data_IF_008514617559
#
_entry.id   IF_008514617559
#
_cell.length_a   1.000
_cell.length_b   1.000
_cell.length_c   1.000
_cell.angle_alpha   90.00
_cell.angle_beta   90.00
_cell.angle_gamma   90.00
#
_symmetry.space_group_name_H-M   'P 1'
#
loop_
_entity.id
_entity.type
_entity.pdbx_description
1 polymer ?
#
# COMPACT_ATOMS: atom_id res chain seq x y z
N UNK A 1 -10.79 -2.13 -3.29
CA UNK A 1 -9.78 -0.44 -2.86
C UNK A 1 -10.59 0.44 -2.62
N UNK A 2 -11.51 1.13 -4.03
CA UNK A 2 -12.44 2.06 -4.06
C UNK A 2 -13.54 1.78 -3.02
N UNK A 3 -13.94 0.49 -2.83
CA UNK A 3 -15.52 0.57 -2.43
C UNK A 3 -15.13 0.68 -0.80
N UNK A 4 -14.05 0.43 -0.15
CA UNK A 4 -13.93 0.98 1.20
C UNK A 4 -13.90 2.74 1.20
N UNK A 5 -13.36 3.16 0.52
CA UNK A 5 -13.13 4.88 0.32
C UNK A 5 -14.91 5.33 0.25
N UNK A 6 -15.57 4.64 -0.24
CA UNK A 6 -17.29 4.72 -0.08
C UNK A 6 -17.61 4.72 0.60
N UNK A 7 -17.68 3.21 1.22
CA UNK A 7 -18.19 2.67 2.52
C UNK A 7 -17.31 3.97 3.45
N UNK A 8 -16.27 4.41 3.83
CA UNK A 8 -15.70 5.37 4.66
C UNK A 8 -16.84 6.57 4.70
N UNK A 9 -16.97 7.37 3.25
CA UNK A 9 -17.41 8.63 2.99
C UNK A 9 -18.97 8.67 3.15
N UNK A 10 -20.01 6.93 3.09
CA UNK A 10 -21.34 6.37 3.49
C UNK A 10 -21.91 7.26 1.97
N UNK A 11 -21.10 6.86 0.84
CA UNK A 11 -21.58 6.87 0.08
C UNK A 11 -21.84 5.88 -0.93
N UNK A 12 -22.93 5.43 -2.02
CA UNK A 12 -23.63 4.44 -3.19
C UNK A 12 -22.23 3.98 -3.68
N UNK A 13 -21.92 2.83 -3.71
CA UNK A 13 -20.93 2.20 -4.40
C UNK A 13 -21.09 1.82 -5.90
N UNK A 14 -20.36 2.60 -6.58
CA UNK A 14 -20.56 3.15 -7.72
C UNK A 14 -18.99 2.15 -8.66
N UNK A 15 -19.85 1.59 -9.55
CA UNK A 15 -18.91 0.87 -10.57
C UNK A 15 -18.38 2.07 -11.52
N UNK A 16 -16.90 1.97 -10.76
CA UNK A 16 -16.15 3.69 -12.36
C UNK A 16 -15.62 2.22 -13.30
N UNK A 17 -16.19 2.59 -14.42
CA UNK A 17 -15.60 2.02 -15.45
C UNK A 17 -14.40 1.79 -15.89
N UNK A 18 -13.54 2.86 -15.41
CA UNK A 18 -12.08 2.63 -16.13
C UNK A 18 -11.39 3.49 -15.00
N UNK A 19 -10.38 3.16 -14.64
CA UNK A 19 -9.01 3.44 -13.75
C UNK A 19 -8.55 3.93 -14.95
N UNK A 20 -8.18 4.86 -16.06
CA UNK A 20 -6.56 4.80 -16.48
C UNK A 20 -5.72 4.90 -15.99
N UNK A 21 -4.92 4.48 -15.73
CA UNK A 21 -3.18 4.12 -15.47
C UNK A 21 -2.55 5.03 -16.02
N UNK A 22 -1.97 6.09 -15.68
CA UNK A 22 -1.82 7.54 -15.91
C UNK A 22 0.06 6.86 -15.51
N UNK A 23 0.95 7.50 -16.49
CA UNK A 23 2.23 6.54 -16.70
C UNK A 23 3.03 6.60 -15.09
N UNK A 24 2.75 5.73 -14.58
CA UNK A 24 3.43 5.16 -13.40
C UNK A 24 5.17 5.11 -13.64
N UNK A 25 5.84 6.84 -12.99
CA UNK A 25 7.54 7.05 -12.94
C UNK A 25 7.85 5.44 -13.26
N UNK A 26 9.02 5.61 -13.49
CA UNK A 26 10.24 4.56 -13.29
C UNK A 26 11.22 4.67 -12.25
N UNK A 27 10.95 4.47 -11.34
CA UNK A 27 11.72 3.92 -10.14
C UNK A 27 13.31 3.11 -10.58
N UNK A 28 14.28 3.84 -10.62
CA UNK A 28 15.53 2.64 -10.37
C UNK A 28 15.39 1.62 -9.60
N UNK A 29 15.99 0.79 -10.48
CA UNK A 29 16.29 -0.56 -9.25
C UNK A 29 17.47 -0.60 -8.20
N UNK A 30 16.93 -0.72 -7.02
CA UNK A 30 17.92 -0.48 -5.88
C UNK A 30 18.17 -2.13 -5.38
N UNK A 31 19.70 -1.94 -4.53
CA UNK A 31 20.29 -3.25 -4.46
C UNK A 31 19.40 -3.93 -3.62
N UNK A 32 19.70 -5.30 -3.70
CA UNK A 32 18.81 -6.40 -2.94
C UNK A 32 19.26 -6.05 -1.26
N UNK A 33 20.34 -5.79 -0.98
CA UNK A 33 21.09 -5.37 0.20
C UNK A 33 20.20 -3.96 0.89
N UNK A 34 20.54 -3.03 0.11
CA UNK A 34 19.33 -2.03 0.45
C UNK A 34 18.39 -2.29 0.82
N UNK A 35 17.15 -2.88 0.17
CA UNK A 35 15.98 -3.07 -0.11
C UNK A 35 16.05 -4.02 1.14
N UNK A 36 16.82 -4.75 1.59
CA UNK A 36 16.31 -5.72 2.76
C UNK A 36 16.57 -4.65 4.50
N UNK A 37 17.98 -3.84 3.80
CA UNK A 37 17.85 -2.95 4.82
C UNK A 37 17.18 -2.12 5.50
N UNK A 38 15.97 -1.68 4.39
CA UNK A 38 14.85 -0.34 4.62
C UNK A 38 13.94 -1.08 4.84
N UNK A 39 13.83 -2.73 4.74
CA UNK A 39 12.69 -3.55 5.34
C UNK A 39 12.73 -4.13 6.46
N UNK A 40 14.40 -4.27 6.86
CA UNK A 40 14.38 -4.71 8.57
C UNK A 40 14.28 -3.33 9.20
N UNK A 41 14.78 -1.99 8.46
CA UNK A 41 14.41 -0.53 9.54
C UNK A 41 12.89 -0.52 9.65
N UNK A 42 12.39 -0.78 8.51
CA UNK A 42 10.34 0.17 9.39
C UNK A 42 9.75 -1.12 9.18
N UNK A 43 10.42 -2.43 9.58
CA UNK A 43 9.24 -3.65 10.47
C UNK A 43 8.76 -2.98 11.48
N UNK A 44 9.33 -3.19 12.25
CA UNK A 44 8.47 -2.57 13.99
C UNK A 44 7.84 -1.22 13.79
N UNK A 45 7.96 -0.37 12.72
CA UNK A 45 7.02 1.18 12.48
C UNK A 45 5.93 0.69 11.95
N UNK A 46 6.00 -0.63 10.86
CA UNK A 46 4.71 -0.85 10.53
C UNK A 46 3.84 -1.72 11.00
N UNK A 47 4.76 -3.00 11.95
CA UNK A 47 3.71 -3.36 12.78
C UNK A 47 2.90 -2.53 13.90
N UNK A 48 3.49 -1.54 13.79
CA UNK A 48 2.81 -0.36 14.91
C UNK A 48 1.30 -0.15 14.42
N UNK A 49 1.98 0.73 13.04
CA UNK A 49 0.77 1.03 12.02
C UNK A 49 -0.17 -0.03 11.91
N UNK A 50 0.11 -0.88 11.99
CA UNK A 50 -1.00 -2.20 11.55
C UNK A 50 -1.80 -2.56 12.76
N UNK A 51 -1.21 -2.52 13.71
CA UNK A 51 -1.69 -2.58 14.90
C UNK A 51 -2.81 -1.20 15.69
N UNK A 52 -2.46 -0.24 15.39
CA UNK A 52 -3.12 1.37 15.48
C UNK A 52 -3.97 1.25 14.28
N UNK A 53 -4.27 0.76 12.92
CA UNK A 53 -5.55 0.63 12.34
C UNK A 53 -6.14 -0.48 12.06
N UNK A 54 -5.88 -1.57 12.92
CA UNK A 54 -6.48 -2.95 13.40
C UNK A 54 -6.73 -3.63 11.47
N UNK A 55 -5.59 -3.55 11.16
CA UNK A 55 -5.11 -2.99 9.45
C UNK A 55 -4.32 -4.11 8.84
N UNK A 56 -4.43 -5.20 8.26
CA UNK A 56 -2.65 -5.30 7.66
C UNK A 56 -2.45 -5.14 6.54
N UNK A 57 -1.33 -4.65 5.68
CA UNK A 57 -0.78 -4.04 4.74
C UNK A 57 0.11 -5.20 3.70
N UNK A 58 0.49 -6.45 4.68
CA UNK A 58 1.69 -7.09 4.00
C UNK A 58 2.60 -7.01 3.56
N UNK A 59 3.46 -5.52 3.98
CA UNK A 59 4.68 -5.03 3.66
C UNK A 59 5.82 -6.18 3.35
N UNK A 60 6.12 -6.95 3.57
CA UNK A 60 7.01 -7.56 3.32
C UNK A 60 6.80 -8.95 2.24
N UNK A 61 5.73 -8.84 1.42
CA UNK A 61 5.14 -9.85 0.46
C UNK A 61 5.48 -8.69 -0.85
N UNK A 62 5.34 -7.24 -0.58
CA UNK A 62 5.81 -6.13 -1.60
C UNK A 62 6.98 -6.88 -2.84
N UNK A 63 6.93 -7.19 -3.69
CA UNK A 63 7.18 -7.66 -4.99
C UNK A 63 7.11 -6.19 -5.91
#
# INVERSE_FOLDING_TARGET
MIERVFDFLNLPNYQIPDYQKLNLGSYLPISKSLHQKFTNFFRPYNQKLEEYLEMTFDWENGR
#
